data_IF_077404696538
#
_entry.id   IF_077404696538
#
_cell.length_a   1.000
_cell.length_b   1.000
_cell.length_c   1.000
_cell.angle_alpha   90.00
_cell.angle_beta   90.00
_cell.angle_gamma   90.00
#
_symmetry.space_group_name_H-M   'P 1'
#
loop_
_entity.id
_entity.type
_entity.pdbx_description
1 polymer ?
#
# COMPACT_ATOMS: atom_id res chain seq x y z
N UNK A 1 8.33 -8.69 46.92
CA UNK A 1 7.28 -9.53 46.72
C UNK A 1 7.24 -9.38 45.07
N UNK A 2 7.81 -11.22 44.91
CA UNK A 2 8.12 -10.83 43.02
C UNK A 2 6.76 -11.21 42.56
N UNK A 3 6.63 -9.60 41.33
CA UNK A 3 5.64 -9.92 40.29
C UNK A 3 6.14 -11.09 39.61
N UNK A 4 5.38 -12.10 39.19
CA UNK A 4 5.31 -13.13 38.66
C UNK A 4 4.94 -12.58 37.34
N UNK A 5 5.35 -12.05 36.33
CA UNK A 5 5.10 -11.34 35.36
C UNK A 5 4.61 -12.88 34.50
N UNK A 6 3.39 -13.17 34.12
CA UNK A 6 2.14 -13.97 33.75
C UNK A 6 3.51 -13.95 32.11
N UNK A 7 2.84 -15.24 31.37
CA UNK A 7 4.26 -15.37 30.13
C UNK A 7 3.38 -15.36 29.24
N UNK A 8 1.93 -14.28 29.01
CA UNK A 8 0.77 -14.45 28.86
C UNK A 8 0.98 -13.37 27.76
N UNK A 9 1.71 -12.17 27.91
CA UNK A 9 1.95 -10.63 27.83
C UNK A 9 2.61 -10.34 27.09
N UNK A 10 2.90 -11.73 25.55
CA UNK A 10 3.59 -10.83 24.43
C UNK A 10 2.83 -10.20 23.33
N UNK A 11 3.20 -9.38 23.30
CA UNK A 11 2.26 -8.81 21.97
C UNK A 11 2.00 -10.04 20.90
N UNK A 12 0.62 -10.31 20.92
CA UNK A 12 0.63 -10.84 19.61
C UNK A 12 -0.29 -10.30 18.63
N UNK A 13 0.12 -10.18 17.01
CA UNK A 13 -0.48 -9.83 16.32
C UNK A 13 -1.35 -10.86 16.01
N UNK A 14 -3.06 -9.98 16.49
CA UNK A 14 -3.64 -10.94 15.75
C UNK A 14 -4.53 -10.37 14.66
N UNK A 15 -4.31 -11.12 13.47
CA UNK A 15 -4.33 -10.80 11.89
C UNK A 15 -6.57 -10.55 11.47
N UNK A 16 -7.33 -10.85 12.74
CA UNK A 16 -8.24 -11.15 12.57
C UNK A 16 -9.13 -10.08 13.13
N UNK A 17 -8.59 -9.40 14.50
CA UNK A 17 -8.68 -7.69 14.96
C UNK A 17 -8.02 -6.67 14.20
N UNK A 18 -6.70 -6.90 13.89
CA UNK A 18 -6.38 -5.88 13.24
C UNK A 18 -7.00 -5.65 11.80
N UNK A 19 -7.85 -6.81 11.27
CA UNK A 19 -8.80 -6.25 10.01
C UNK A 19 -9.59 -5.81 10.68
N UNK A 20 -10.26 -6.16 11.24
CA UNK A 20 -11.31 -5.63 11.51
C UNK A 20 -11.74 -4.56 12.22
N UNK A 21 -10.33 -4.06 12.67
CA UNK A 21 -10.07 -2.27 13.28
C UNK A 21 -9.78 -1.57 12.14
N UNK A 22 -9.39 -1.91 11.05
CA UNK A 22 -9.29 -1.58 9.46
C UNK A 22 -10.50 -0.84 9.12
N UNK A 23 -11.51 -1.80 8.79
CA UNK A 23 -12.66 -1.84 9.04
C UNK A 23 -13.55 -0.48 9.41
N UNK A 24 -13.49 -1.01 10.75
CA UNK A 24 -14.26 -0.21 11.38
C UNK A 24 -14.18 1.18 11.63
N UNK A 25 -12.82 1.95 11.65
CA UNK A 25 -12.45 3.29 10.99
C UNK A 25 -12.43 3.66 9.95
N UNK A 26 -12.30 2.35 8.67
CA UNK A 26 -13.08 3.21 7.27
C UNK A 26 -14.56 3.50 7.68
N UNK A 27 -15.08 3.54 8.06
CA UNK A 27 -16.77 2.74 8.31
C UNK A 27 -17.19 4.60 9.79
N UNK A 28 -16.28 4.20 10.33
CA UNK A 28 -16.44 4.91 11.67
C UNK A 28 -16.25 6.73 10.99
N UNK A 29 -14.93 6.63 10.43
CA UNK A 29 -14.07 8.08 10.00
C UNK A 29 -14.61 8.27 8.69
N UNK A 30 -15.43 7.55 7.79
CA UNK A 30 -15.49 7.74 6.48
C UNK A 30 -15.46 9.28 5.88
N UNK A 31 -16.33 10.28 6.28
CA UNK A 31 -16.67 11.57 6.51
C UNK A 31 -15.17 12.27 6.24
N UNK A 32 -14.30 12.30 7.34
CA UNK A 32 -13.13 12.36 7.19
C UNK A 32 -12.25 11.80 6.27
N UNK A 33 -12.14 10.92 6.12
CA UNK A 33 -11.21 9.76 5.21
C UNK A 33 -11.70 10.54 3.59
N UNK A 34 -13.03 10.77 3.24
CA UNK A 34 -13.17 11.30 1.97
C UNK A 34 -13.02 12.54 1.61
N UNK A 35 -13.08 13.54 2.37
CA UNK A 35 -12.38 14.50 2.61
C UNK A 35 -10.58 14.52 2.06
N UNK A 36 -10.08 13.59 2.66
CA UNK A 36 -8.38 13.15 2.96
C UNK A 36 -8.04 12.23 0.96
N UNK A 37 -9.28 11.70 0.69
CA UNK A 37 -8.89 10.70 -0.23
C UNK A 37 -9.19 11.45 -1.56
N UNK A 38 -9.56 12.71 -1.89
CA UNK A 38 -10.28 13.73 -2.76
C UNK A 38 -9.05 14.19 -3.70
N UNK A 39 -7.36 14.33 -2.86
CA UNK A 39 -6.95 14.98 -3.26
C UNK A 39 -5.76 14.27 -3.95
N UNK A 40 -5.36 12.81 -3.13
CA UNK A 40 -4.79 11.98 -3.87
C UNK A 40 -5.08 11.52 -4.95
N UNK A 41 -7.18 11.20 -4.83
CA UNK A 41 -7.72 10.67 -6.09
C UNK A 41 -7.53 11.29 -7.42
N UNK A 42 -7.87 12.59 -7.06
CA UNK A 42 -7.64 13.74 -8.54
C UNK A 42 -6.29 13.30 -9.02
N UNK A 43 -4.97 13.80 -7.96
CA UNK A 43 -3.93 13.33 -8.62
C UNK A 43 -3.72 12.34 -9.55
N UNK A 44 -4.33 11.46 -9.20
CA UNK A 44 -3.85 9.81 -9.53
C UNK A 44 -4.71 9.82 -10.87
N UNK A 45 -6.12 10.10 -11.17
CA UNK A 45 -7.05 10.14 -12.02
C UNK A 45 -5.75 11.12 -13.17
N UNK A 46 -5.42 12.24 -12.94
CA UNK A 46 -5.04 13.18 -14.07
C UNK A 46 -3.90 12.60 -14.38
N UNK A 47 -3.30 12.21 -13.89
CA UNK A 47 -1.90 11.38 -14.09
C UNK A 47 -2.06 10.47 -15.08
N UNK A 48 -3.34 9.79 -14.51
CA UNK A 48 -3.61 8.20 -15.64
C UNK A 48 -4.23 8.37 -16.85
N UNK A 49 -5.01 9.98 -16.57
CA UNK A 49 -5.46 10.62 -17.91
C UNK A 49 -4.09 10.89 -18.69
N UNK A 50 -3.44 11.61 -18.15
CA UNK A 50 -2.20 12.33 -19.66
C UNK A 50 -1.83 10.93 -19.54
N UNK A 51 -1.35 9.77 -19.07
CA UNK A 51 -0.91 8.59 -19.36
C UNK A 51 -1.59 8.20 -20.31
N UNK A 52 -2.28 7.92 -20.50
CA UNK A 52 -3.89 7.37 -21.68
C UNK A 52 -3.44 8.62 -23.09
N UNK A 53 -3.49 9.67 -22.61
CA UNK A 53 -3.41 10.92 -23.80
C UNK A 53 -1.81 10.60 -24.70
N UNK A 54 -1.00 10.38 -23.67
CA UNK A 54 0.56 10.54 -24.45
C UNK A 54 -0.03 8.72 -25.07
N UNK A 55 -0.67 8.14 -25.23
CA UNK A 55 -0.45 6.53 -25.46
C UNK A 55 0.50 5.52 -24.75
N UNK A 56 1.55 6.21 -23.58
CA UNK A 56 2.11 5.46 -23.14
C UNK A 56 1.82 4.09 -21.82
N UNK A 57 2.10 2.96 -22.39
CA UNK A 57 1.85 1.84 -21.77
C UNK A 57 1.72 1.93 -20.07
N UNK A 58 1.09 1.14 -19.68
CA UNK A 58 1.19 1.51 -18.38
C UNK A 58 1.93 -0.23 -18.17
N UNK A 59 2.97 0.36 -16.66
CA UNK A 59 4.68 -1.09 -16.53
C UNK A 59 5.07 -0.38 -17.55
N UNK A 60 5.52 0.24 -18.70
CA UNK A 60 6.39 0.81 -19.22
C UNK A 60 7.55 1.75 -18.60
N UNK A 61 8.46 1.89 -18.42
CA UNK A 61 9.35 2.69 -16.99
C UNK A 61 9.19 4.45 -17.01
N UNK A 62 9.00 4.36 -18.14
CA UNK A 62 8.49 5.81 -18.32
C UNK A 62 7.30 6.35 -18.03
N UNK A 63 6.20 5.25 -18.36
CA UNK A 63 4.73 5.89 -17.55
C UNK A 63 4.74 5.46 -15.76
N UNK A 64 5.36 4.36 -15.82
CA UNK A 64 6.25 4.56 -13.88
C UNK A 64 6.36 5.59 -13.38
N UNK A 65 7.12 6.50 -14.06
CA UNK A 65 7.93 7.57 -13.54
C UNK A 65 6.73 8.89 -13.32
N UNK A 66 6.22 8.59 -14.31
CA UNK A 66 4.96 9.39 -14.59
C UNK A 66 3.85 9.41 -13.61
N UNK A 67 3.74 8.73 -12.70
CA UNK A 67 2.49 8.38 -11.68
C UNK A 67 3.37 8.95 -10.78
N UNK A 68 4.57 9.60 -9.99
CA UNK A 68 5.33 9.50 -9.16
C UNK A 68 4.69 10.73 -8.14
N UNK A 69 3.77 11.70 -8.95
CA UNK A 69 3.05 12.75 -8.19
C UNK A 69 2.00 11.70 -7.55
N UNK A 70 0.78 10.75 -7.67
CA UNK A 70 0.23 10.44 -7.51
C UNK A 70 0.72 9.25 -6.35
N UNK A 71 1.75 8.95 -6.47
CA UNK A 71 2.22 7.90 -5.08
C UNK A 71 3.15 8.87 -4.48
N UNK A 72 3.20 10.24 -4.47
CA UNK A 72 3.75 11.25 -3.59
C UNK A 72 2.12 11.69 -2.38
N UNK A 73 1.20 11.71 -3.06
CA UNK A 73 -0.32 11.72 -2.93
C UNK A 73 -0.80 10.84 -2.04
N UNK A 74 -0.61 9.33 -2.47
CA UNK A 74 -1.02 8.55 -1.74
C UNK A 74 0.13 8.28 -0.21
N UNK A 75 1.08 8.61 -0.30
CA UNK A 75 2.27 8.27 0.89
C UNK A 75 2.00 9.38 1.35
N UNK A 76 1.36 10.56 1.40
CA UNK A 76 0.70 11.34 2.39
C UNK A 76 -0.82 10.83 2.61
N UNK A 77 -1.68 10.31 1.83
CA UNK A 77 -2.84 9.84 2.64
C UNK A 77 -2.65 9.20 3.64
N UNK A 78 -1.66 7.74 3.19
CA UNK A 78 -1.47 7.05 4.44
C UNK A 78 -0.54 7.25 5.90
N UNK A 79 0.14 8.24 5.48
CA UNK A 79 0.72 8.85 6.79
C UNK A 79 -0.17 9.70 7.66
N UNK A 80 -0.94 10.24 7.18
CA UNK A 80 -2.09 11.52 7.28
C UNK A 80 -2.97 10.18 8.25
N UNK A 81 -3.21 9.10 7.56
CA UNK A 81 -4.53 7.68 8.52
C UNK A 81 -3.74 7.13 9.65
N UNK A 82 -2.42 6.86 9.49
CA UNK A 82 -1.55 6.44 10.41
C UNK A 82 -1.49 7.46 11.60
N UNK A 83 -1.29 8.61 11.58
CA UNK A 83 -1.20 9.86 12.56
C UNK A 83 -2.67 9.96 13.30
N UNK A 84 -3.83 10.23 12.56
CA UNK A 84 -4.95 10.10 13.13
C UNK A 84 -5.70 8.91 13.60
N UNK A 85 -5.13 7.49 13.07
CA UNK A 85 -5.13 6.37 13.85
C UNK A 85 -4.57 6.40 15.44
N UNK A 86 -3.29 6.16 15.53
CA UNK A 86 -2.73 6.23 16.32
C UNK A 86 -2.36 7.35 17.47
N UNK A 87 -2.29 8.62 16.78
CA UNK A 87 -2.67 10.16 17.65
C UNK A 87 -3.71 10.75 17.79
N UNK A 88 -4.77 9.96 17.12
CA UNK A 88 -5.96 11.07 16.74
C UNK A 88 -5.71 12.64 16.07
N UNK A 89 -4.36 12.71 15.50
CA UNK A 89 -4.10 14.02 14.92
C UNK A 89 -4.78 14.38 13.87
N UNK A 90 -5.60 14.94 13.48
CA UNK A 90 -6.65 15.22 12.04
C UNK A 90 -5.81 16.16 11.57
N UNK A 91 -6.29 16.12 10.04
CA UNK A 91 -5.70 17.29 9.07
C UNK A 91 -6.99 18.15 8.55
N UNK A 92 -7.03 19.14 9.07
CA UNK A 92 -5.99 20.30 9.05
C UNK A 92 -6.43 20.17 10.88
N UNK A 93 -4.67 20.55 10.86
CA UNK A 93 -4.31 20.55 12.57
C UNK A 93 -5.44 21.39 13.56
N UNK A 94 -5.87 21.46 14.03
CA UNK A 94 -6.43 22.57 15.56
C UNK A 94 -5.50 22.97 16.22
N UNK A 95 -5.17 23.86 16.22
CA UNK A 95 -3.93 24.81 16.54
C UNK A 95 -4.31 25.18 18.22
N UNK A 96 -3.38 24.69 19.07
CA UNK A 96 -3.92 25.59 20.61
C UNK A 96 -3.92 26.81 21.27
N UNK A 97 -3.19 27.56 20.08
CA UNK A 97 -3.25 29.45 20.00
C UNK A 97 -1.93 29.31 20.45
N UNK A 98 -1.02 28.34 21.03
CA UNK A 98 0.14 28.76 21.87
C UNK A 98 1.45 28.53 20.84
N UNK A 99 2.16 29.55 20.45
CA UNK A 99 2.75 29.40 19.20
C UNK A 99 3.92 28.53 19.48
N UNK A 100 4.80 28.47 20.24
CA UNK A 100 5.93 28.12 20.37
C UNK A 100 5.72 26.45 20.64
N UNK A 101 4.56 25.83 21.48
CA UNK A 101 3.74 24.17 21.40
C UNK A 101 3.48 24.30 20.52
N UNK A 102 2.73 25.00 19.65
CA UNK A 102 2.32 24.70 17.73
C UNK A 102 2.98 24.61 17.27
N UNK A 103 4.31 25.55 17.34
CA UNK A 103 5.26 24.84 16.11
C UNK A 103 6.12 23.79 16.49
N UNK A 104 6.38 23.38 17.45
CA UNK A 104 6.90 22.30 18.03
C UNK A 104 6.46 20.91 17.50
N UNK A 105 4.91 21.01 17.85
CA UNK A 105 4.09 20.35 17.12
C UNK A 105 3.82 19.66 15.62
N UNK A 106 3.54 21.20 15.32
CA UNK A 106 4.01 20.90 13.73
C UNK A 106 5.23 20.27 13.16
N UNK A 107 6.30 21.29 13.30
CA UNK A 107 7.65 20.88 12.82
C UNK A 107 7.59 19.18 13.14
N UNK A 108 7.77 18.65 14.33
CA UNK A 108 7.39 16.66 14.22
C UNK A 108 6.65 16.28 13.52
N UNK A 109 5.27 17.02 13.43
CA UNK A 109 4.41 15.86 13.08
C UNK A 109 5.01 16.36 11.01
N UNK A 110 5.41 17.42 10.63
CA UNK A 110 6.04 17.55 9.11
C UNK A 110 6.81 16.72 9.34
N UNK A 111 8.03 16.51 10.24
CA UNK A 111 9.04 15.58 9.41
C UNK A 111 8.55 14.42 9.46
N UNK A 112 8.09 13.87 10.70
CA UNK A 112 7.16 12.28 10.26
C UNK A 112 6.50 12.35 8.96
N UNK A 113 5.64 13.17 8.63
CA UNK A 113 4.67 13.04 7.38
C UNK A 113 5.59 13.02 5.84
N UNK A 114 6.52 13.67 6.43
CA UNK A 114 7.70 14.18 4.89
C UNK A 114 8.42 12.41 5.16
N UNK A 115 8.94 12.18 5.86
CA UNK A 115 9.93 10.95 6.03
C UNK A 115 9.02 9.43 5.84
N UNK A 116 7.92 9.88 6.17
CA UNK A 116 6.66 8.35 5.96
C UNK A 116 6.38 9.06 4.18
N UNK A 117 6.50 9.90 3.56
CA UNK A 117 6.22 10.23 2.19
C UNK A 117 7.14 10.04 1.34
N UNK A 118 8.28 10.35 1.62
CA UNK A 118 9.53 9.68 0.82
C UNK A 118 10.04 8.10 1.09
N UNK A 119 9.65 7.23 2.03
CA UNK A 119 9.75 6.06 2.39
C UNK A 119 8.74 5.39 1.27
N UNK A 120 7.17 5.84 1.73
CA UNK A 120 6.28 5.00 0.56
C UNK A 120 6.50 5.30 -1.41
N UNK A 121 7.41 6.55 -1.27
CA UNK A 121 7.49 6.92 -2.42
C UNK A 121 8.63 5.70 -3.27
N UNK A 122 9.45 5.86 -2.52
CA UNK A 122 11.09 4.88 -2.49
C UNK A 122 10.79 3.37 -2.49
N UNK A 123 9.48 3.09 -1.69
CA UNK A 123 9.16 1.75 -2.02
C UNK A 123 8.32 1.03 -3.46
N UNK A 124 7.18 2.23 -3.36
CA UNK A 124 6.97 2.26 -5.02
C UNK A 124 8.16 1.96 -6.29
N UNK A 125 9.03 3.33 -6.30
CA UNK A 125 10.19 3.27 -6.97
C UNK A 125 10.87 2.17 -7.27
N UNK A 126 10.69 0.89 -6.40
CA UNK A 126 11.53 0.05 -6.33
C UNK A 126 10.57 -1.21 -6.97
N UNK A 127 9.44 -0.99 -6.49
CA UNK A 127 8.69 -2.12 -7.19
C UNK A 127 8.01 -1.69 -8.81
N UNK A 128 7.86 -0.11 -9.23
CA UNK A 128 8.03 -0.02 -10.41
C UNK A 128 9.33 -0.26 -11.19
N UNK A 129 10.63 -0.22 -10.88
CA UNK A 129 11.23 -0.75 -11.22
C UNK A 129 11.94 -2.52 -11.59
N UNK A 130 10.79 -2.87 -10.94
CA UNK A 130 10.66 -4.26 -10.94
C UNK A 130 9.25 -4.60 -11.89
N UNK A 131 8.53 -3.88 -11.80
CA UNK A 131 7.66 -4.18 -13.14
C UNK A 131 8.11 -3.99 -13.65
N UNK A 132 8.36 -2.90 -14.49
CA UNK A 132 9.36 -2.41 -15.97
C UNK A 132 10.71 -3.71 -15.87
N UNK A 133 10.90 -4.57 -15.41
CA UNK A 133 11.85 -5.68 -15.96
C UNK A 133 10.83 -6.56 -16.29
N UNK A 134 9.82 -6.72 -15.85
CA UNK A 134 9.08 -7.78 -15.74
C UNK A 134 7.92 -7.36 -17.38
N UNK A 135 8.33 -6.31 -17.99
CA UNK A 135 7.71 -6.18 -19.14
C UNK A 135 7.62 -6.91 -19.87
N UNK A 136 6.98 -7.18 -20.52
CA UNK A 136 6.10 -8.48 -21.71
C UNK A 136 6.01 -7.61 -22.73
N UNK A 137 6.59 -8.18 -23.84
CA UNK A 137 5.95 -7.11 -25.00
C UNK A 137 4.31 -8.18 -25.53
N UNK A 138 3.63 -7.04 -26.01
CA UNK A 138 2.39 -7.66 -26.94
C UNK A 138 2.79 -9.11 -27.45
N UNK A 139 3.86 -9.03 -28.63
CA UNK A 139 4.32 -9.70 -28.92
C UNK A 139 4.86 -11.00 -28.60
N UNK A 140 5.64 -10.98 -27.55
CA UNK A 140 5.78 -12.16 -26.61
C UNK A 140 5.19 -12.57 -26.22
N UNK A 141 4.05 -12.08 -25.54
CA UNK A 141 2.72 -12.43 -24.50
C UNK A 141 1.95 -13.05 -25.77
N UNK A 142 1.46 -13.05 -26.95
CA UNK A 142 1.28 -13.70 -28.25
C UNK A 142 1.74 -15.10 -28.52
N UNK A 143 3.23 -15.23 -28.89
CA UNK A 143 4.29 -16.17 -28.49
C UNK A 143 4.14 -17.49 -27.44
N UNK A 144 4.09 -16.54 -26.54
CA UNK A 144 3.90 -17.70 -25.01
C UNK A 144 2.61 -18.34 -25.41
N UNK A 145 1.87 -17.63 -25.65
CA UNK A 145 0.30 -18.28 -25.68
C UNK A 145 -0.01 -19.39 -26.96
N UNK A 146 0.85 -19.13 -28.13
CA UNK A 146 0.83 -20.09 -28.90
C UNK A 146 1.58 -21.28 -28.70
N UNK A 147 2.80 -21.16 -28.13
CA UNK A 147 3.53 -22.56 -27.36
C UNK A 147 2.92 -22.89 -26.14
N UNK A 148 2.14 -22.46 -25.32
CA UNK A 148 1.04 -22.64 -24.46
C UNK A 148 0.22 -23.70 -24.92
N UNK A 149 -0.33 -23.15 -26.00
CA UNK A 149 -1.20 -24.13 -26.97
C UNK A 149 -0.96 -25.20 -27.87
N UNK A 150 0.51 -25.46 -27.85
CA UNK A 150 1.35 -26.59 -28.29
C UNK A 150 1.24 -25.90 -29.79
N UNK A 151 0.93 -25.03 -30.37
CA UNK A 151 1.03 -24.46 -31.78
C UNK A 151 3.01 -23.88 -31.79
N UNK A 152 3.43 -24.40 -33.32
CA UNK A 152 4.79 -24.26 -33.74
C UNK A 152 5.30 -22.66 -33.84
N UNK A 153 5.91 -22.26 -33.47
CA UNK A 153 6.25 -21.03 -33.59
C UNK A 153 6.63 -20.42 -34.75
N UNK A 154 6.34 -19.55 -35.64
CA UNK A 154 7.05 -19.13 -36.80
C UNK A 154 8.22 -19.07 -36.77
N UNK A 155 8.50 -19.47 -37.98
CA UNK A 155 10.52 -19.51 -37.96
C UNK A 155 11.28 -18.69 -37.99
N UNK A 156 12.30 -18.76 -36.89
CA UNK A 156 13.04 -17.20 -36.58
C UNK A 156 12.34 -17.14 -35.08
N UNK A 157 11.64 -17.33 -34.50
CA UNK A 157 11.22 -17.02 -33.28
C UNK A 157 11.16 -17.39 -31.81
N UNK A 158 11.87 -17.01 -31.14
CA UNK A 158 12.35 -17.68 -30.14
C UNK A 158 11.69 -17.21 -28.70
N UNK A 159 10.86 -17.92 -27.76
CA UNK A 159 10.38 -17.63 -26.55
C UNK A 159 11.06 -17.40 -25.62
N UNK A 160 11.12 -16.16 -25.31
CA UNK A 160 12.16 -15.91 -23.82
C UNK A 160 11.40 -16.26 -22.35
N UNK A 161 12.25 -17.21 -21.88
CA UNK A 161 11.33 -17.70 -20.23
C UNK A 161 11.93 -16.80 -19.44
N UNK A 162 12.25 -15.98 -19.74
CA UNK A 162 13.01 -14.87 -18.48
C UNK A 162 11.85 -14.56 -17.51
N UNK A 163 10.85 -13.75 -18.62
CA UNK A 163 9.99 -13.10 -17.54
C UNK A 163 9.39 -14.10 -17.02
N UNK A 164 8.97 -15.13 -17.08
CA UNK A 164 8.31 -16.15 -16.18
C UNK A 164 9.47 -16.95 -14.80
N UNK A 165 10.33 -16.41 -15.16
CA UNK A 165 11.59 -16.73 -14.47
C UNK A 165 11.91 -16.19 -13.19
N UNK A 166 11.82 -14.66 -13.76
CA UNK A 166 12.09 -13.78 -12.60
C UNK A 166 10.89 -13.09 -12.01
N UNK A 167 9.65 -13.48 -12.64
CA UNK A 167 8.21 -13.36 -12.07
C UNK A 167 8.32 -14.70 -10.63
N UNK A 168 8.22 -15.52 -10.77
CA UNK A 168 8.72 -16.58 -9.66
C UNK A 168 9.73 -16.35 -8.82
N UNK A 169 10.72 -15.61 -9.10
CA UNK A 169 11.79 -15.16 -7.84
C UNK A 169 11.54 -14.18 -7.23
N UNK A 170 10.80 -13.46 -8.44
CA UNK A 170 10.11 -11.77 -7.39
C UNK A 170 9.14 -12.74 -6.49
N UNK A 171 8.14 -13.40 -6.70
CA UNK A 171 7.18 -14.03 -6.20
C UNK A 171 7.76 -14.46 -5.04
N UNK A 172 8.78 -15.37 -4.66
CA UNK A 172 9.58 -15.83 -3.58
C UNK A 172 10.04 -14.40 -2.44
N UNK A 173 10.73 -13.95 -3.34
CA UNK A 173 11.42 -12.59 -2.74
C UNK A 173 10.15 -11.78 -2.07
N UNK A 174 8.75 -11.75 -2.52
CA UNK A 174 8.35 -10.36 -2.13
C UNK A 174 7.30 -10.92 -0.83
N UNK A 175 7.13 -12.63 -0.61
CA UNK A 175 7.01 -12.97 0.69
C UNK A 175 7.75 -12.67 1.76
N UNK A 176 9.25 -12.59 1.77
CA UNK A 176 10.53 -12.33 2.90
C UNK A 176 10.86 -10.83 2.78
N UNK A 177 10.33 -10.16 1.78
CA UNK A 177 10.25 -8.35 1.78
C UNK A 177 9.07 -7.88 2.08
N UNK A 178 7.73 -8.94 2.36
CA UNK A 178 6.57 -8.44 2.81
C UNK A 178 6.35 -7.14 3.36
N UNK A 179 7.25 -7.21 4.49
CA UNK A 179 7.42 -6.13 6.07
C UNK A 179 7.86 -5.00 5.00
N UNK A 180 8.35 -4.92 4.73
CA UNK A 180 9.42 -3.80 3.96
C UNK A 180 8.33 -3.04 3.09
N UNK A 181 7.27 -3.38 2.54
CA UNK A 181 6.36 -2.25 1.84
C UNK A 181 5.20 -1.88 2.80
N UNK A 182 5.07 -2.23 4.11
CA UNK A 182 4.55 -1.16 5.42
C UNK A 182 5.41 -0.50 6.05
N UNK A 183 6.97 -0.09 5.93
CA UNK A 183 7.74 0.70 6.67
C UNK A 183 7.55 2.10 6.20
N UNK A 184 6.85 2.68 5.86
CA UNK A 184 6.33 4.03 5.70
C UNK A 184 5.25 4.46 7.25
N UNK A 185 4.89 3.25 7.35
CA UNK A 185 3.88 3.02 9.00
C UNK A 185 5.31 4.01 10.05
N UNK A 186 6.45 3.11 10.08
CA UNK A 186 7.18 3.68 10.98
C UNK A 186 7.48 5.11 11.38
N UNK A 187 7.89 5.81 10.23
CA UNK A 187 8.62 7.43 10.78
C UNK A 187 7.16 8.18 10.74
N UNK A 188 5.92 7.48 10.39
CA UNK A 188 4.68 7.91 10.44
C UNK A 188 3.96 7.62 11.99
N UNK A 189 4.71 7.08 12.43
CA UNK A 189 4.20 6.50 14.21
C UNK A 189 5.40 6.92 14.64
N UNK A 190 6.40 7.79 14.68
CA UNK A 190 7.71 8.06 14.78
C UNK A 190 8.92 7.64 15.43
N UNK A 191 8.76 6.41 14.56
CA UNK A 191 9.55 5.00 15.11
C UNK A 191 10.92 4.59 14.29
N UNK A 192 12.32 4.34 14.90
CA UNK A 192 12.87 4.13 13.78
C UNK A 192 12.84 3.02 12.98
N UNK A 193 13.22 3.62 11.54
CA UNK A 193 13.21 2.17 10.52
C UNK A 193 13.80 0.36 11.20
N UNK A 194 14.89 0.97 11.86
CA UNK A 194 15.68 -0.38 12.07
C UNK A 194 14.87 -1.30 13.47
N UNK A 195 14.19 -0.36 13.91
CA UNK A 195 13.36 -1.26 15.27
C UNK A 195 12.05 -2.20 14.70
N UNK A 196 11.47 -1.22 13.72
CA UNK A 196 10.11 -1.91 13.00
C UNK A 196 10.54 -2.73 12.15
N UNK A 197 11.75 -2.97 11.45
CA UNK A 197 11.68 -4.36 10.75
C UNK A 197 12.47 -5.53 11.12
N UNK A 198 13.42 -4.77 12.23
CA UNK A 198 14.03 -6.10 12.51
C UNK A 198 12.63 -6.82 13.71
N UNK A 199 11.82 -6.10 14.88
CA UNK A 199 10.74 -6.65 15.33
C UNK A 199 9.79 -7.41 14.46
N UNK A 200 9.50 -7.39 12.68
CA UNK A 200 8.75 -7.88 11.99
C UNK A 200 9.42 -8.97 11.15
N UNK A 201 10.38 -8.84 11.10
CA UNK A 201 11.32 -10.06 10.99
C UNK A 201 11.34 -11.10 12.22
N UNK A 202 12.60 -10.73 13.20
CA UNK A 202 13.03 -11.52 13.98
C UNK A 202 11.77 -12.50 14.93
N UNK A 203 10.18 -12.09 14.63
CA UNK A 203 8.76 -12.25 15.19
C UNK A 203 8.57 -13.22 13.82
N UNK A 204 8.72 -13.59 13.01
CA UNK A 204 8.15 -14.50 11.84
C UNK A 204 6.20 -13.42 11.48
N UNK A 205 6.41 -12.46 12.18
CA UNK A 205 5.32 -11.93 11.52
C UNK A 205 4.73 -11.67 10.44
N UNK A 206 5.90 -12.16 9.12
CA UNK A 206 5.69 -11.77 7.77
C UNK A 206 3.90 -12.86 7.32
N UNK A 207 4.16 -14.03 7.75
CA UNK A 207 3.05 -14.57 7.33
C UNK A 207 1.33 -14.16 7.95
N UNK A 208 1.73 -13.66 9.08
CA UNK A 208 0.48 -12.87 9.68
C UNK A 208 0.06 -11.49 8.93
N UNK A 209 1.06 -10.66 8.61
CA UNK A 209 1.18 -9.27 7.90
C UNK A 209 0.57 -9.46 6.77
N UNK A 210 1.16 -10.82 5.60
CA UNK A 210 0.51 -11.57 4.43
C UNK A 210 -0.99 -11.80 4.73
N UNK A 211 -1.37 -12.56 5.56
CA UNK A 211 -2.68 -13.05 5.89
C UNK A 211 -3.82 -12.22 6.56
N UNK A 212 -3.38 -11.07 7.24
CA UNK A 212 -3.95 -9.38 7.48
C UNK A 212 -4.53 -9.03 6.80
N UNK A 213 -3.56 -8.49 5.24
CA UNK A 213 -3.75 -8.07 4.03
C UNK A 213 -4.70 -8.68 3.24
N UNK A 214 -4.53 -9.96 3.12
CA UNK A 214 -5.78 -11.13 2.04
C UNK A 214 -6.80 -10.61 2.75
N UNK A 215 -7.12 -10.57 4.43
CA UNK A 215 -8.15 -10.27 5.06
C UNK A 215 -8.46 -8.72 4.68
N UNK A 216 -7.79 -7.66 4.46
CA UNK A 216 -8.35 -6.76 3.92
C UNK A 216 -8.77 -6.46 2.35
N UNK A 217 -8.05 -7.76 1.97
CA UNK A 217 -8.09 -7.54 0.51
C UNK A 217 -9.51 -8.27 -0.38
N UNK A 218 -9.70 -9.37 0.20
CA UNK A 218 -11.16 -10.12 0.05
C UNK A 218 -12.00 -9.13 -0.54
N UNK A 219 -12.45 -8.68 0.16
CA UNK A 219 -14.02 -8.29 0.11
C UNK A 219 -14.07 -7.27 -0.89
N UNK A 220 -12.40 -6.04 -0.77
CA UNK A 220 -13.06 -5.46 -2.21
C UNK A 220 -12.97 -6.04 -3.43
N UNK A 221 -12.26 -6.85 -3.69
CA UNK A 221 -12.07 -7.32 -4.86
C UNK A 221 -13.24 -8.20 -5.20
N UNK A 222 -13.69 -9.12 -4.53
CA UNK A 222 -15.23 -9.54 -4.61
C UNK A 222 -16.17 -8.35 -5.23
N UNK A 223 -16.33 -7.23 -4.47
CA UNK A 223 -16.88 -6.28 -4.45
C UNK A 223 -16.70 -5.59 -5.64
N UNK A 224 -15.39 -4.86 -6.13
CA UNK A 224 -14.95 -4.65 -7.55
C UNK A 224 -15.55 -5.43 -8.56
N UNK A 225 -15.37 -7.28 -8.43
CA UNK A 225 -15.68 -8.17 -9.01
C UNK A 225 -17.42 -7.55 -9.84
N UNK A 226 -17.95 -8.02 -8.73
CA UNK A 226 -19.77 -7.66 -9.04
C UNK A 226 -19.66 -6.15 -9.06
N UNK A 227 -18.87 -5.24 -8.96
CA UNK A 227 -19.27 -3.83 -9.63
C UNK A 227 -18.69 -3.79 -11.02
N UNK A 228 -17.77 -4.41 -11.54
CA UNK A 228 -17.46 -4.66 -12.48
C UNK A 228 -18.57 -5.53 -13.93
N UNK A 229 -19.14 -6.67 -13.36
CA UNK A 229 -19.91 -7.65 -13.96
C UNK A 229 -20.98 -6.90 -14.16
N UNK A 230 -22.04 -6.26 -13.06
CA UNK A 230 -22.98 -5.26 -13.21
C UNK A 230 -22.48 -4.02 -13.82
N UNK A 231 -21.33 -3.66 -14.59
CA UNK A 231 -21.39 -2.33 -15.44
C UNK A 231 -21.15 -2.96 -16.46
N UNK A 232 -20.56 -4.16 -17.13
CA UNK A 232 -20.60 -5.04 -18.04
C UNK A 232 -22.04 -5.16 -18.76
N UNK A 233 -22.78 -6.13 -17.60
CA UNK A 233 -24.32 -5.99 -18.25
C UNK A 233 -25.15 -5.15 -18.04
N UNK A 234 -25.50 -4.21 -17.49
CA UNK A 234 -25.92 -2.70 -17.22
C UNK A 234 -26.00 -1.74 -18.53
N UNK A 235 -24.62 -1.84 -19.11
CA UNK A 235 -24.12 -1.04 -20.15
C UNK A 235 -23.90 -1.40 -21.02
N UNK A 236 -24.14 -3.37 -21.37
CA UNK A 236 -23.61 -3.94 -22.87
C UNK A 236 -22.43 -3.79 -22.92
N UNK A 237 -21.25 -3.33 -21.97
CA UNK A 237 -20.43 -2.75 -22.48
C UNK A 237 -19.52 -4.43 -22.98
N UNK A 238 -19.07 -4.71 -24.34
CA UNK A 238 -18.49 -5.71 -24.67
C UNK A 238 -16.66 -5.87 -23.83
N UNK A 239 -17.01 -6.55 -23.46
CA UNK A 239 -15.82 -6.77 -21.89
C UNK A 239 -14.87 -7.01 -23.29
N UNK A 240 -14.94 -7.73 -24.43
CA UNK A 240 -13.38 -7.81 -25.04
C UNK A 240 -12.47 -6.48 -25.77
N UNK A 241 -13.96 -5.50 -26.02
CA UNK A 241 -13.84 -4.64 -27.23
C UNK A 241 -13.84 -2.96 -26.49
N UNK A 242 -13.41 -2.92 -25.01
CA UNK A 242 -14.12 -1.75 -24.64
C UNK A 242 -13.42 -0.34 -24.75
N UNK A 243 -14.38 0.99 -25.16
CA UNK A 243 -14.06 1.88 -25.43
C UNK A 243 -13.15 2.77 -24.58
N UNK A 244 -11.91 4.12 -25.19
CA UNK A 244 -11.59 4.25 -24.43
C UNK A 244 -12.52 5.02 -22.87
N UNK A 245 -13.25 5.59 -23.25
CA UNK A 245 -14.13 6.07 -22.21
C UNK A 245 -15.09 5.41 -20.82
N UNK A 246 -14.94 3.90 -21.27
CA UNK A 246 -15.17 2.69 -20.51
C UNK A 246 -14.06 2.31 -19.66
N UNK A 247 -12.78 1.86 -20.83
CA UNK A 247 -11.69 1.51 -19.56
C UNK A 247 -11.16 3.12 -18.53
N UNK A 248 -11.27 4.08 -18.88
CA UNK A 248 -11.21 4.82 -18.31
C UNK A 248 -12.12 4.60 -16.82
N UNK A 249 -13.39 4.32 -17.00
CA UNK A 249 -14.00 4.42 -15.86
C UNK A 249 -13.98 3.44 -15.34
N UNK A 250 -14.01 2.44 -15.81
CA UNK A 250 -13.24 0.79 -14.78
C UNK A 250 -11.59 1.13 -13.99
N UNK A 251 -10.87 1.59 -14.86
CA UNK A 251 -9.31 2.31 -14.07
C UNK A 251 -9.66 3.09 -13.29
N UNK A 252 -10.29 3.99 -13.09
CA UNK A 252 -11.12 5.33 -12.60
C UNK A 252 -11.64 3.90 -11.20
N UNK A 253 -12.92 3.29 -11.04
CA UNK A 253 -13.01 2.70 -10.04
C UNK A 253 -12.12 1.74 -9.34
N UNK A 254 -11.46 0.64 -9.99
CA UNK A 254 -10.35 0.31 -9.63
C UNK A 254 -9.48 0.65 -9.00
N UNK A 255 -8.83 1.95 -9.42
CA UNK A 255 -7.92 2.98 -8.44
C UNK A 255 -8.73 3.26 -7.41
N UNK A 256 -9.91 4.01 -7.48
CA UNK A 256 -11.04 3.89 -6.08
C UNK A 256 -10.68 3.20 -5.18
N UNK A 257 -11.15 1.23 -5.67
CA UNK A 257 -10.85 0.50 -4.56
C UNK A 257 -9.39 0.24 -4.05
N UNK A 258 -8.37 0.67 -4.81
CA UNK A 258 -6.99 0.53 -4.15
C UNK A 258 -6.77 1.61 -3.50
N UNK A 259 -7.37 2.56 -3.51
CA UNK A 259 -7.07 3.33 -2.20
C UNK A 259 -7.47 3.33 -1.06
N UNK A 260 -8.88 2.91 -1.15
CA UNK A 260 -9.72 2.04 0.08
C UNK A 260 -8.74 0.87 0.58
N UNK A 261 -8.70 0.26 0.21
CA UNK A 261 -7.45 -1.08 0.32
C UNK A 261 -6.49 -0.27 1.02
N UNK A 262 -5.61 0.46 0.38
CA UNK A 262 -4.45 0.68 0.80
C UNK A 262 -4.74 1.37 2.30
N UNK A 263 -6.12 2.25 2.74
CA UNK A 263 -6.43 2.59 3.90
C UNK A 263 -6.79 1.58 4.99
N UNK A 264 -7.74 0.44 4.61
CA UNK A 264 -8.03 -0.54 5.40
C UNK A 264 -6.79 -1.25 5.88
N UNK A 265 -5.78 -1.29 4.88
CA UNK A 265 -4.54 -2.48 5.40
C UNK A 265 -3.49 -1.62 6.08
N UNK A 266 -3.06 -0.56 5.42
CA UNK A 266 -2.63 0.65 6.60
C UNK A 266 -3.06 0.87 7.91
N UNK A 267 -4.46 1.02 8.56
CA UNK A 267 -4.85 0.46 9.54
C UNK A 267 -4.57 -0.65 10.60
N UNK A 268 -5.16 -1.46 9.64
CA UNK A 268 -4.81 -3.13 9.82
C UNK A 268 -3.36 -2.98 10.26
N UNK A 269 -2.35 -3.34 9.72
CA UNK A 269 -1.35 -3.37 9.36
C UNK A 269 -0.50 -2.18 11.21
N UNK A 270 -0.66 -1.04 11.05
CA UNK A 270 -0.26 -0.18 12.49
C UNK A 270 -1.11 -0.66 13.75
N UNK A 271 -2.29 -1.43 13.75
CA UNK A 271 -2.96 -1.65 14.96
C UNK A 271 -2.16 -2.90 15.38
N UNK A 272 -1.84 -4.03 13.88
CA UNK A 272 -1.15 -5.17 14.72
C UNK A 272 0.04 -5.26 15.18
N UNK A 273 0.73 -3.89 14.53
CA UNK A 273 2.19 -3.54 15.06
C UNK A 273 2.34 -2.75 16.30
N UNK A 274 0.74 -2.31 16.64
CA UNK A 274 0.72 -1.10 17.87
C UNK A 274 1.92 -1.72 18.69
N UNK A 275 1.13 -2.87 19.37
CA UNK A 275 1.99 -3.67 20.83
C UNK A 275 3.09 -4.08 20.81
N UNK A 276 3.88 -3.95 19.50
CA UNK A 276 5.36 -3.67 19.79
C UNK A 276 5.91 -2.61 19.91
N UNK A 277 5.07 -1.04 19.00
CA UNK A 277 4.94 0.08 19.39
C UNK A 277 5.57 0.49 21.25
N UNK A 278 4.64 0.05 21.54
CA UNK A 278 4.40 0.48 23.02
C UNK A 278 5.47 0.36 23.82
N UNK A 279 5.78 -1.12 23.58
CA UNK A 279 6.96 -1.87 24.05
C UNK A 279 8.08 -1.24 23.95
N UNK A 280 8.89 -0.80 22.63
CA UNK A 280 10.26 -0.31 22.45
C UNK A 280 10.25 1.13 23.45
N UNK A 281 8.98 1.73 22.94
CA UNK A 281 9.00 3.44 23.71
C UNK A 281 9.22 2.85 25.21
N UNK A 282 8.56 2.10 26.28
CA UNK A 282 9.06 2.21 27.56
C UNK A 282 10.75 1.58 27.63
N UNK A 283 10.98 0.76 26.64
CA UNK A 283 12.77 0.25 26.87
C UNK A 283 13.76 1.47 26.66
N UNK A 284 13.25 2.64 25.69
CA UNK A 284 14.37 3.53 25.60
C UNK A 284 14.03 4.75 26.69
N UNK A 285 12.78 4.80 27.39
CA UNK A 285 12.56 5.92 28.49
C UNK A 285 13.66 5.55 28.91
N UNK A 286 13.54 3.94 29.70
CA UNK A 286 14.34 3.36 31.04
C UNK A 286 15.71 3.67 31.03
N UNK A 287 16.13 3.05 29.80
CA UNK A 287 17.90 3.51 29.53
C UNK A 287 18.09 5.16 29.08
N UNK A 288 17.17 6.37 29.02
CA UNK A 288 17.47 7.51 29.05
C UNK A 288 17.69 7.97 30.05
N UNK A 289 16.85 7.49 31.31
CA UNK A 289 16.37 7.38 32.53
C UNK A 289 18.24 6.79 33.16
N UNK A 290 18.94 6.18 32.88
CA UNK A 290 19.77 4.95 33.32
C UNK A 290 21.52 6.21 32.72
N UNK A 291 20.99 6.42 32.04
CA UNK A 291 22.71 7.68 31.30
C UNK A 291 22.56 9.39 32.51
#
# INVERSE_FOLDING_TARGET
>A
MLHHSSPDNQPKFDMIESAGTGYHYLFTERQYLIKLIAAPFIIKFVTILILSLLNIPQGHYAGNIALLPSIFAEGWLYAQVTRSFLFNERWPVMLSGEKDRDTQKLNNRQTCILAAIITYALIHLAFYGVQSLMYISEEDFQNLALVSAGETLPEGTSVSFTPAVTALIILVTAIFWFPLLWIYIAPAANIYFKDFYMTAIKQRLVFKMIACYMICLIPFIAALSIVRGFLVTALAIDAQNLSSAEQILVETITQFTALLIGIVSTVAMTEGMRGFFDKNKNTNTEKQNEE
#
